data_IF_899615382195
#
_entry.id   IF_899615382195
#
_cell.length_a   1.000
_cell.length_b   1.000
_cell.length_c   1.000
_cell.angle_alpha   90.00
_cell.angle_beta   90.00
_cell.angle_gamma   90.00
#
_symmetry.space_group_name_H-M   'P 1'
#
loop_
_entity.id
_entity.type
_entity.pdbx_description
1 polymer ?
#
# COMPACT_ATOMS: atom_id res chain seq x y z
N UNK A 1 -46.75 -38.00 -17.70
CA UNK A 1 -47.29 -37.16 -16.99
C UNK A 1 -45.36 -37.27 -15.41
N UNK A 2 -45.18 -36.08 -15.67
CA UNK A 2 -44.29 -35.46 -14.15
C UNK A 2 -43.41 -36.75 -13.57
N UNK A 3 -42.37 -36.88 -12.65
CA UNK A 3 -41.55 -35.49 -12.94
C UNK A 3 -39.70 -36.43 -12.18
N UNK A 4 -38.88 -36.02 -12.94
CA UNK A 4 -37.47 -36.33 -12.08
C UNK A 4 -37.29 -35.99 -10.92
N UNK A 5 -36.56 -36.74 -9.90
CA UNK A 5 -36.08 -36.18 -8.76
C UNK A 5 -34.61 -36.71 -8.51
N UNK A 6 -34.04 -35.92 -8.23
CA UNK A 6 -33.67 -34.97 -7.39
C UNK A 6 -32.16 -34.64 -7.58
N UNK A 7 -31.82 -34.00 -8.20
CA UNK A 7 -30.19 -33.42 -8.02
C UNK A 7 -29.38 -32.76 -6.44
N UNK A 8 -28.33 -33.63 -6.32
CA UNK A 8 -27.98 -33.18 -4.68
C UNK A 8 -26.66 -32.73 -5.45
N UNK A 9 -26.64 -31.33 -5.66
CA UNK A 9 -25.25 -30.57 -5.88
C UNK A 9 -25.09 -30.04 -4.40
N UNK A 10 -23.85 -30.80 -4.19
CA UNK A 10 -22.98 -30.16 -2.58
C UNK A 10 -21.67 -29.47 -2.72
N UNK A 11 -21.81 -28.14 -3.03
CA UNK A 11 -20.74 -27.10 -3.50
C UNK A 11 -20.66 -26.76 -1.74
N UNK A 12 -19.28 -27.24 -1.77
CA UNK A 12 -19.00 -26.61 -0.15
C UNK A 12 -18.66 -25.00 -0.49
N UNK A 13 -19.00 -24.19 -0.10
CA UNK A 13 -19.04 -22.64 0.05
C UNK A 13 -17.74 -22.41 1.10
N UNK A 14 -16.56 -22.35 0.68
CA UNK A 14 -15.50 -21.79 1.30
C UNK A 14 -15.77 -20.02 0.78
N UNK A 15 -15.85 -19.58 2.55
CA UNK A 15 -15.85 -18.38 2.29
C UNK A 15 -14.33 -17.88 2.93
N UNK A 16 -13.78 -17.89 1.76
CA UNK A 16 -12.81 -16.51 1.13
C UNK A 16 -13.35 -15.19 2.00
N UNK A 17 -12.56 -15.29 3.31
CA UNK A 17 -12.81 -13.70 4.03
C UNK A 17 -12.04 -12.91 3.41
N UNK A 18 -12.81 -11.89 2.57
CA UNK A 18 -12.07 -11.03 2.04
C UNK A 18 -11.28 -10.28 2.93
N UNK A 19 -10.06 -10.71 2.92
CA UNK A 19 -8.98 -9.06 3.61
C UNK A 19 -9.23 -8.18 2.51
N UNK A 20 -9.52 -6.68 3.59
CA UNK A 20 -9.51 -5.34 2.96
C UNK A 20 -8.83 -5.13 2.02
N UNK A 21 -9.21 -5.60 0.57
CA UNK A 21 -8.17 -5.80 -0.73
C UNK A 21 -7.37 -4.60 -0.98
N UNK A 22 -7.95 -3.79 -0.68
CA UNK A 22 -7.45 -2.13 -0.69
C UNK A 22 -6.71 -1.45 -0.04
N UNK A 23 -5.32 -1.53 -0.19
CA UNK A 23 -3.75 -0.72 0.79
C UNK A 23 -4.45 0.47 1.90
N UNK A 24 -5.33 1.31 1.05
CA UNK A 24 -5.56 2.47 2.02
C UNK A 24 -6.54 2.23 2.83
N UNK A 25 -7.49 0.98 3.01
CA UNK A 25 -8.47 0.53 4.11
C UNK A 25 -7.64 -0.17 4.74
N UNK A 26 -6.31 -0.91 4.61
CA UNK A 26 -5.55 -2.00 5.36
C UNK A 26 -4.77 -0.73 5.95
N UNK A 27 -4.34 0.71 5.50
CA UNK A 27 -3.37 2.11 6.43
C UNK A 27 -4.34 2.31 7.46
N UNK A 28 -5.50 2.80 7.56
CA UNK A 28 -6.53 3.20 8.39
C UNK A 28 -6.35 2.61 9.59
N UNK A 29 -5.79 1.65 9.93
CA UNK A 29 -5.69 0.41 11.04
C UNK A 29 -4.42 0.24 11.88
N UNK A 30 -3.40 1.01 10.87
CA UNK A 30 -1.99 0.51 11.14
C UNK A 30 -1.49 1.99 12.55
N UNK A 31 -0.30 1.81 12.92
CA UNK A 31 0.32 2.41 13.72
C UNK A 31 0.82 3.48 13.01
N UNK A 32 0.74 4.64 13.27
CA UNK A 32 0.72 5.80 13.10
C UNK A 32 2.20 6.01 12.16
N UNK A 33 3.13 5.73 12.61
CA UNK A 33 4.26 6.02 12.01
C UNK A 33 4.77 4.64 10.46
N UNK A 34 4.24 3.83 10.66
CA UNK A 34 3.68 2.52 9.54
C UNK A 34 2.94 3.77 8.15
N UNK A 35 2.00 3.99 9.05
CA UNK A 35 0.88 5.09 8.18
C UNK A 35 1.28 6.67 7.53
N UNK A 36 2.39 6.96 8.20
CA UNK A 36 2.94 8.35 7.94
C UNK A 36 4.37 8.07 6.52
N UNK A 37 4.63 6.85 7.14
CA UNK A 37 5.95 6.61 5.97
C UNK A 37 5.29 5.45 4.87
N UNK A 38 4.01 5.18 4.91
CA UNK A 38 3.69 4.66 3.54
C UNK A 38 3.06 5.67 2.58
N UNK A 39 2.25 6.74 3.50
CA UNK A 39 2.07 7.62 2.68
C UNK A 39 2.95 8.56 1.79
N UNK A 40 4.06 8.48 3.06
CA UNK A 40 5.47 9.24 2.15
C UNK A 40 5.85 8.52 1.04
N UNK A 41 6.19 7.39 1.09
CA UNK A 41 6.40 6.58 0.20
C UNK A 41 5.33 7.16 -1.36
N UNK A 42 4.46 7.09 -1.33
CA UNK A 42 3.12 7.48 -2.69
C UNK A 42 3.68 8.37 -2.57
N UNK A 43 3.99 9.91 -1.65
CA UNK A 43 4.36 11.03 -2.18
C UNK A 43 5.32 11.04 -3.21
N UNK A 44 6.71 10.20 -2.82
CA UNK A 44 7.66 10.61 -3.41
C UNK A 44 8.05 9.26 -4.88
N UNK A 45 6.63 8.51 -4.73
CA UNK A 45 6.95 7.85 -6.13
C UNK A 45 5.91 8.94 -6.82
N UNK A 46 4.78 9.56 -6.59
CA UNK A 46 3.79 10.23 -7.84
C UNK A 46 5.23 11.86 -7.94
N UNK A 47 6.01 12.15 -7.45
CA UNK A 47 7.21 13.01 -7.86
C UNK A 47 8.12 12.63 -8.72
N UNK A 48 8.36 11.45 -8.60
CA UNK A 48 9.54 10.65 -9.23
C UNK A 48 8.87 10.33 -10.83
N UNK A 49 7.51 10.13 -10.98
CA UNK A 49 7.05 9.58 -12.03
C UNK A 49 7.05 10.98 -13.08
N UNK A 50 7.10 12.43 -12.42
CA UNK A 50 6.91 13.33 -13.10
C UNK A 50 7.75 14.03 -13.96
N UNK A 51 7.76 14.25 -14.35
CA UNK A 51 8.71 15.15 -15.60
C UNK A 51 8.75 16.47 -15.72
N UNK A 52 10.57 16.43 -15.70
CA UNK A 52 10.31 18.32 -15.40
C UNK A 52 10.23 18.90 -16.82
N UNK A 53 9.28 19.05 -16.82
CA UNK A 53 8.74 20.06 -18.58
C UNK A 53 9.56 21.24 -18.65
N UNK A 54 9.63 21.68 -17.56
CA UNK A 54 10.66 22.86 -17.16
C UNK A 54 11.57 23.11 -16.03
N UNK A 55 12.21 24.36 -16.35
CA UNK A 55 13.13 24.29 -15.30
C UNK A 55 12.67 25.17 -13.68
N UNK A 56 11.25 25.54 -13.66
CA UNK A 56 10.62 25.87 -12.70
C UNK A 56 10.00 24.68 -11.96
N UNK A 57 9.05 23.81 -13.03
CA UNK A 57 8.84 22.04 -12.53
C UNK A 57 9.82 21.29 -11.71
N UNK A 58 10.98 21.37 -12.54
CA UNK A 58 12.18 20.65 -11.85
C UNK A 58 12.67 21.04 -10.18
N UNK A 59 12.87 22.33 -10.31
CA UNK A 59 12.75 22.74 -8.94
C UNK A 59 11.67 22.36 -7.83
N UNK A 60 10.32 22.48 -8.42
CA UNK A 60 8.95 22.03 -7.33
C UNK A 60 9.54 20.48 -7.26
N UNK A 61 9.58 19.98 -8.32
CA UNK A 61 9.66 18.74 -8.07
C UNK A 61 11.12 18.30 -6.96
N UNK A 62 12.15 18.97 -6.97
CA UNK A 62 13.09 19.00 -6.21
C UNK A 62 12.54 19.08 -4.91
N UNK A 63 12.51 20.46 -4.58
CA UNK A 63 11.81 21.23 -3.41
C UNK A 63 11.00 19.73 -2.98
N UNK A 64 9.63 19.90 -3.28
CA UNK A 64 8.64 18.41 -2.94
C UNK A 64 9.46 17.08 -2.73
N UNK A 65 10.26 16.48 -3.07
CA UNK A 65 11.51 15.21 -2.63
C UNK A 65 11.79 15.62 -1.80
N UNK A 66 12.71 16.73 -1.56
CA UNK A 66 13.18 17.24 -0.21
C UNK A 66 12.53 17.12 0.74
N UNK A 67 11.29 17.95 0.99
CA UNK A 67 10.19 17.90 1.92
C UNK A 67 9.88 17.04 2.22
N UNK A 68 9.67 15.67 1.36
CA UNK A 68 8.87 14.27 1.58
C UNK A 68 10.38 13.74 2.26
N UNK A 69 11.06 13.85 2.31
CA UNK A 69 12.64 13.35 2.48
C UNK A 69 12.85 12.21 1.67
N UNK A 70 12.41 11.77 0.23
CA UNK A 70 12.40 10.61 -0.08
C UNK A 70 13.84 9.99 -0.16
N UNK A 71 15.18 10.71 0.11
CA UNK A 71 16.19 9.81 0.16
C UNK A 71 16.29 9.34 1.66
N UNK A 72 15.36 9.75 2.59
CA UNK A 72 15.28 8.61 3.77
C UNK A 72 14.63 7.30 3.62
N UNK A 73 13.53 7.31 2.72
CA UNK A 73 12.82 6.23 2.60
C UNK A 73 13.06 4.87 3.22
N UNK A 74 14.31 4.26 2.30
CA UNK A 74 14.83 2.95 2.46
C UNK A 74 15.25 2.72 4.35
N UNK A 75 15.99 3.88 4.82
CA UNK A 75 16.33 3.69 6.11
C UNK A 75 15.21 3.48 6.98
N UNK A 76 14.16 4.19 7.00
CA UNK A 76 13.38 4.73 7.84
C UNK A 76 12.63 3.30 7.53
N UNK A 77 12.12 2.65 6.43
CA UNK A 77 11.57 1.38 5.98
C UNK A 77 11.93 0.20 6.62
N UNK A 78 13.34 -0.06 6.67
CA UNK A 78 14.07 -1.20 7.62
C UNK A 78 14.11 -1.00 8.98
N UNK A 79 13.62 0.76 9.60
CA UNK A 79 13.52 1.14 10.84
C UNK A 79 12.56 0.66 11.42
N UNK A 80 11.35 0.46 10.51
CA UNK A 80 9.88 -0.50 10.51
C UNK A 80 10.01 -1.42 10.48
N UNK A 81 10.58 -2.70 9.98
CA UNK A 81 10.75 -3.72 9.27
C UNK A 81 11.12 -4.39 11.05
N UNK A 82 12.37 -3.84 11.60
CA UNK A 82 13.07 -4.21 12.74
C UNK A 82 12.07 -3.64 13.88
N UNK A 83 11.32 -2.66 13.93
CA UNK A 83 10.33 -2.34 14.58
C UNK A 83 9.28 -3.51 14.80
N UNK A 84 8.99 -3.50 13.79
CA UNK A 84 7.47 -4.59 13.47
C UNK A 84 8.11 -6.43 13.11
N UNK A 85 8.99 -6.38 13.29
CA UNK A 85 9.39 -7.86 13.18
C UNK A 85 8.35 -9.21 13.20
N UNK A 86 7.60 -8.84 14.22
CA UNK A 86 6.68 -10.04 14.40
C UNK A 86 5.51 -9.89 14.15
N UNK A 87 5.07 -8.98 13.36
CA UNK A 87 3.83 -8.33 13.00
C UNK A 87 3.59 -8.81 11.10
N UNK A 88 3.45 -9.79 11.11
CA UNK A 88 3.15 -10.19 9.42
C UNK A 88 2.22 -8.81 8.28
N UNK A 89 1.51 -8.47 9.46
CA UNK A 89 0.12 -7.82 8.57
C UNK A 89 0.84 -6.30 8.26
N UNK A 90 1.92 -5.80 9.08
CA UNK A 90 2.68 -4.46 8.66
C UNK A 90 3.65 -4.81 8.10
N UNK A 91 4.61 -5.87 7.64
CA UNK A 91 5.76 -6.16 7.08
C UNK A 91 5.22 -6.13 5.49
N UNK A 92 4.55 -6.93 5.56
CA UNK A 92 3.17 -7.31 3.85
C UNK A 92 2.73 -5.48 3.64
N UNK A 93 2.57 -4.89 4.26
CA UNK A 93 2.22 -3.39 3.87
C UNK A 93 3.60 -2.74 3.69
N UNK A 94 4.75 -2.87 4.34
CA UNK A 94 5.55 -2.45 3.91
C UNK A 94 6.12 -2.64 3.01
N UNK A 95 6.20 -3.98 2.73
CA UNK A 95 6.38 -4.97 1.24
C UNK A 95 5.82 -4.08 -0.09
N UNK A 96 4.33 -3.71 -0.16
CA UNK A 96 3.71 -3.52 -0.93
C UNK A 96 3.45 -2.05 -1.31
N UNK A 97 3.78 -0.88 0.11
CA UNK A 97 3.42 0.03 -0.12
C UNK A 97 4.28 0.91 -1.35
N UNK A 98 5.01 0.28 -2.39
CA UNK A 98 5.22 0.50 -3.40
C UNK A 98 3.51 1.03 -4.97
N UNK A 99 2.69 0.55 -4.08
CA UNK A 99 1.55 0.46 -4.67
C UNK A 99 0.90 1.82 -4.77
N UNK A 100 0.57 1.79 -3.23
CA UNK A 100 -0.04 2.94 -3.05
C UNK A 100 0.29 4.51 -3.61
N UNK A 101 -0.72 4.84 -4.56
CA UNK A 101 -0.84 6.11 -4.84
C UNK A 101 -0.93 7.32 -4.09
N UNK A 102 -0.36 8.43 -4.43
CA UNK A 102 -0.63 9.75 -3.71
C UNK A 102 -1.87 10.13 -4.06
N UNK A 103 -2.86 10.99 -3.02
CA UNK A 103 -4.15 11.44 -3.76
C UNK A 103 -4.07 12.63 -4.64
#
# INVERSE_FOLDING_TARGET
MKRLAGLCLLLLAGTAHAQPTDLKSRLSVMPDDVRSWAWRQAGCNHWREEMPGDSERARRIKEAMNDLRCYDLSRDSEMLRRRYVNRANILDLLANANELKAD
#
